data_IF_951107279067
#
_entry.id   IF_951107279067
#
_cell.length_a   1.000
_cell.length_b   1.000
_cell.length_c   1.000
_cell.angle_alpha   90.00
_cell.angle_beta   90.00
_cell.angle_gamma   90.00
#
_symmetry.space_group_name_H-M   'P 1'
#
loop_
_entity.id
_entity.type
_entity.pdbx_description
1 polymer ?
#
# COMPACT_ATOMS: atom_id res chain seq x y z
N UNK A 1 -8.08 8.92 18.17
CA UNK A 1 -7.40 7.59 17.96
C UNK A 1 -6.01 8.20 17.91
N UNK A 2 -5.04 6.98 18.67
CA UNK A 2 -3.74 7.28 18.68
C UNK A 2 -3.08 7.60 17.19
N UNK A 3 -2.62 8.53 17.12
CA UNK A 3 -1.51 8.70 15.75
C UNK A 3 -1.22 7.71 15.25
N UNK A 4 -0.84 6.54 15.82
CA UNK A 4 0.51 5.42 15.46
C UNK A 4 0.21 5.10 14.04
N UNK A 5 -0.80 4.58 13.34
CA UNK A 5 -1.39 4.68 12.11
C UNK A 5 -1.56 5.24 10.85
N UNK A 6 -2.23 6.60 11.41
CA UNK A 6 -2.83 7.94 10.76
C UNK A 6 -1.59 8.99 11.05
N UNK A 7 -0.99 9.14 11.55
CA UNK A 7 0.34 10.07 11.91
C UNK A 7 1.03 10.29 10.40
N UNK A 8 1.22 11.63 10.27
CA UNK A 8 2.47 11.70 9.11
C UNK A 8 3.32 11.01 9.43
N UNK A 9 4.23 10.25 8.56
CA UNK A 9 5.26 9.47 9.00
C UNK A 9 6.69 11.03 8.41
N UNK A 10 7.79 10.49 9.91
CA UNK A 10 8.67 11.64 9.62
C UNK A 10 9.22 11.43 8.27
N UNK A 11 9.92 12.47 7.45
CA UNK A 11 10.28 12.24 6.22
C UNK A 11 11.74 11.46 6.27
N UNK A 12 12.46 10.75 7.28
CA UNK A 12 13.57 9.42 8.10
C UNK A 12 12.46 8.48 7.58
N UNK A 13 11.33 7.92 8.12
CA UNK A 13 11.03 6.74 8.26
C UNK A 13 10.44 6.37 6.57
N UNK A 14 10.26 7.65 5.71
CA UNK A 14 9.40 7.60 4.48
C UNK A 14 10.96 7.41 3.41
N UNK A 15 11.84 7.90 3.98
CA UNK A 15 13.18 7.68 2.87
C UNK A 15 13.77 6.17 3.24
N UNK A 16 13.77 5.73 4.61
CA UNK A 16 14.27 4.46 5.15
C UNK A 16 13.26 3.24 4.75
N UNK A 17 11.80 3.70 4.03
CA UNK A 17 10.64 2.35 3.52
C UNK A 17 10.65 2.73 2.66
N UNK A 18 11.49 3.55 1.77
CA UNK A 18 11.39 3.68 0.35
C UNK A 18 12.90 2.99 -0.15
N UNK A 19 14.03 3.29 0.86
CA UNK A 19 14.89 2.75 0.74
C UNK A 19 14.85 1.18 0.67
N UNK A 20 14.11 0.64 1.60
CA UNK A 20 14.24 -1.10 1.98
C UNK A 20 13.09 -1.67 0.92
N UNK A 21 12.30 -0.64 0.29
CA UNK A 21 11.02 -0.88 -0.62
C UNK A 21 12.04 -1.13 -2.49
N UNK A 22 12.75 -0.24 -2.54
CA UNK A 22 14.09 -0.10 -3.69
C UNK A 22 14.55 -1.65 -3.69
N UNK A 23 15.13 -1.94 -1.94
CA UNK A 23 16.57 -2.99 -2.33
C UNK A 23 15.27 -4.04 -2.44
N UNK A 24 14.30 -4.32 -1.71
CA UNK A 24 13.71 -5.62 -2.07
C UNK A 24 13.15 -5.98 -3.51
N UNK A 25 12.93 -4.63 -4.30
CA UNK A 25 12.25 -4.93 -5.42
C UNK A 25 13.98 -5.10 -6.17
N UNK A 26 14.93 -5.11 -6.00
CA UNK A 26 16.34 -5.21 -6.83
C UNK A 26 16.48 -6.88 -6.40
N UNK A 27 15.93 -7.39 -5.17
CA UNK A 27 16.36 -8.39 -4.90
C UNK A 27 15.55 -9.63 -5.51
N UNK A 28 14.03 -8.51 -5.72
CA UNK A 28 13.25 -9.55 -6.54
C UNK A 28 13.46 -9.96 -7.82
N UNK A 29 14.09 -8.55 -8.48
CA UNK A 29 14.38 -8.86 -10.40
C UNK A 29 15.65 -9.58 -9.72
N UNK A 30 16.64 -9.94 -8.98
CA UNK A 30 17.88 -10.66 -9.28
C UNK A 30 17.27 -12.72 -8.94
N UNK A 31 16.39 -12.38 -8.12
CA UNK A 31 15.97 -14.19 -7.69
C UNK A 31 15.06 -13.85 -9.12
N UNK A 32 14.29 -13.34 -9.69
CA UNK A 32 13.93 -13.74 -11.27
C UNK A 32 14.97 -13.89 -12.40
N UNK A 33 16.20 -13.24 -12.40
CA UNK A 33 16.66 -13.34 -13.08
C UNK A 33 17.83 -14.86 -12.89
N UNK A 34 18.05 -15.03 -11.56
CA UNK A 34 18.59 -16.55 -11.41
C UNK A 34 17.54 -17.80 -11.47
N UNK A 35 16.47 -17.57 -11.19
CA UNK A 35 15.32 -18.59 -11.64
C UNK A 35 15.72 -18.54 -13.24
N UNK A 36 15.63 -17.65 -14.05
CA UNK A 36 15.28 -17.71 -15.61
C UNK A 36 16.68 -18.49 -15.89
N UNK A 37 17.83 -18.31 -15.27
CA UNK A 37 19.46 -18.50 -15.64
C UNK A 37 19.04 -20.26 -15.51
N UNK A 38 18.94 -20.44 -14.26
CA UNK A 38 18.66 -22.45 -14.14
C UNK A 38 17.72 -22.85 -14.92
N UNK A 39 16.85 -22.23 -15.52
CA UNK A 39 16.00 -23.05 -15.88
C UNK A 39 16.24 -23.13 -17.70
N UNK A 40 17.18 -22.17 -17.62
CA UNK A 40 17.44 -22.06 -19.56
C UNK A 40 18.99 -23.35 -19.56
N UNK A 41 19.36 -23.28 -18.35
CA UNK A 41 20.40 -24.75 -18.24
C UNK A 41 20.39 -25.78 -18.11
N UNK A 42 18.79 -25.92 -18.16
CA UNK A 42 18.40 -27.49 -17.70
C UNK A 42 18.59 -27.92 -16.74
N UNK A 43 18.67 -27.40 -15.90
CA UNK A 43 19.05 -27.59 -14.35
C UNK A 43 18.21 -28.30 -13.54
N UNK A 44 17.98 -29.64 -13.18
CA UNK A 44 17.08 -29.81 -12.10
C UNK A 44 17.12 -29.25 -11.00
N UNK A 45 15.94 -28.31 -10.70
CA UNK A 45 15.58 -27.22 -9.23
C UNK A 45 15.24 -27.81 -7.82
N UNK A 46 16.24 -28.59 -7.32
CA UNK A 46 15.98 -28.99 -6.15
C UNK A 46 15.18 -28.14 -4.84
N UNK A 47 14.18 -29.21 -3.91
CA UNK A 47 13.50 -28.22 -3.07
C UNK A 47 13.74 -26.74 -2.52
N UNK A 48 15.42 -27.32 -2.01
CA UNK A 48 16.09 -26.34 -1.03
C UNK A 48 16.26 -25.20 -2.15
N UNK A 49 16.62 -24.97 -3.35
CA UNK A 49 16.56 -23.66 -4.44
C UNK A 49 15.53 -23.16 -4.66
N UNK A 50 14.18 -23.97 -4.61
CA UNK A 50 12.86 -23.57 -4.85
C UNK A 50 12.63 -22.48 -3.57
N UNK A 51 12.20 -23.03 -1.81
CA UNK A 51 12.54 -22.46 -0.95
C UNK A 51 13.64 -21.39 -0.81
N UNK A 52 14.58 -20.98 -1.26
CA UNK A 52 15.35 -19.77 -1.76
C UNK A 52 14.54 -18.63 -2.28
N UNK A 53 13.95 -19.25 -3.90
CA UNK A 53 13.05 -18.16 -4.89
C UNK A 53 11.64 -18.04 -4.22
N UNK A 54 11.78 -18.80 -3.09
CA UNK A 54 10.09 -18.24 -2.53
C UNK A 54 10.47 -17.47 -1.46
N UNK A 55 11.26 -17.75 -0.39
CA UNK A 55 11.69 -16.55 0.25
C UNK A 55 12.21 -15.37 -0.17
N UNK A 56 12.92 -14.98 -1.19
CA UNK A 56 13.88 -14.07 -1.72
C UNK A 56 12.52 -13.54 -2.59
N UNK A 57 10.84 -14.06 -2.97
CA UNK A 57 10.35 -12.94 -3.44
C UNK A 57 8.77 -12.91 -1.99
N UNK A 58 9.05 -13.52 -1.18
CA UNK A 58 7.86 -13.60 -0.25
C UNK A 58 8.44 -12.35 1.00
N UNK A 59 9.79 -12.27 1.09
CA UNK A 59 10.27 -11.67 2.40
C UNK A 59 10.19 -9.90 1.87
N UNK A 60 10.50 -9.50 0.86
CA UNK A 60 10.29 -7.90 0.52
C UNK A 60 8.91 -7.75 0.17
N UNK A 61 7.80 -8.88 0.32
CA UNK A 61 6.42 -8.16 0.71
C UNK A 61 6.15 -8.19 1.82
N UNK A 62 6.38 -8.86 2.99
CA UNK A 62 5.65 -9.22 4.05
C UNK A 62 5.85 -8.01 4.79
N UNK A 63 6.64 -6.92 4.41
CA UNK A 63 6.73 -5.71 5.49
C UNK A 63 5.78 -4.59 4.86
N UNK A 64 4.50 -5.10 4.98
CA UNK A 64 3.41 -4.23 4.46
C UNK A 64 3.39 -2.84 5.87
N UNK A 65 2.81 -1.72 5.21
CA UNK A 65 2.36 -1.41 3.99
C UNK A 65 2.95 -0.34 2.81
N UNK A 66 3.64 -1.49 1.92
CA UNK A 66 4.06 -0.99 0.48
C UNK A 66 3.26 -0.31 -0.35
N UNK A 67 2.58 0.64 0.47
CA UNK A 67 1.77 1.80 -0.72
C UNK A 67 2.33 2.59 -0.64
N UNK A 68 3.20 2.97 -1.62
CA UNK A 68 3.50 4.26 -1.63
C UNK A 68 2.40 5.12 -2.03
N UNK A 69 1.37 4.64 -2.25
CA UNK A 69 0.13 5.22 -2.66
C UNK A 69 -0.15 5.15 -1.47
N UNK A 70 -0.90 6.74 -1.30
CA UNK A 70 -2.27 7.27 -0.13
C UNK A 70 -3.25 6.69 -0.55
N UNK A 71 -3.83 6.40 -1.94
CA UNK A 71 -5.13 5.68 -1.92
C UNK A 71 -5.92 4.84 -0.84
N UNK A 72 -5.96 4.30 -0.41
CA UNK A 72 -5.97 3.57 1.05
C UNK A 72 -7.13 4.59 1.80
N UNK A 73 -6.36 6.20 2.04
CA UNK A 73 -6.98 6.59 2.71
C UNK A 73 -8.01 7.42 2.46
N UNK A 74 -7.97 7.41 0.88
CA UNK A 74 -9.55 7.79 0.40
C UNK A 74 -10.66 7.05 0.87
N UNK A 75 -10.55 5.81 0.44
CA UNK A 75 -11.43 5.01 1.41
C UNK A 75 -12.14 4.92 2.54
N UNK A 76 -11.11 5.12 3.47
CA UNK A 76 -11.39 5.04 5.07
C UNK A 76 -11.99 6.49 5.15
N UNK A 77 -11.45 7.62 4.20
CA UNK A 77 -12.08 9.04 4.83
C UNK A 77 -13.64 9.08 4.24
N UNK A 78 -13.88 8.02 3.26
CA UNK A 78 -14.84 8.23 2.72
C UNK A 78 -16.12 7.12 3.52
N UNK A 79 -15.83 6.22 4.37
CA UNK A 79 -15.74 5.58 5.57
C UNK A 79 -16.41 6.69 6.57
N UNK A 80 -15.68 7.43 6.61
CA UNK A 80 -15.76 8.39 8.35
C UNK A 80 -16.78 9.44 7.80
N UNK A 81 -16.91 9.40 6.61
CA UNK A 81 -17.79 10.46 6.42
C UNK A 81 -19.42 9.77 6.21
N UNK A 82 -19.24 8.41 5.65
CA UNK A 82 -21.03 7.89 5.63
C UNK A 82 -21.10 7.78 7.39
N UNK A 83 -20.05 6.91 8.22
CA UNK A 83 -20.65 6.91 9.83
C UNK A 83 -21.25 8.32 10.22
N UNK A 84 -20.58 9.51 9.59
CA UNK A 84 -21.37 10.60 10.23
C UNK A 84 -22.66 10.97 9.71
N UNK A 85 -22.99 10.77 8.60
CA UNK A 85 -24.41 10.48 7.68
C UNK A 85 -24.17 11.56 7.11
N UNK A 86 -22.96 12.40 6.63
CA UNK A 86 -22.68 13.02 5.40
C UNK A 86 -22.48 12.37 3.85
N UNK A 87 -23.16 13.55 3.21
CA UNK A 87 -23.32 13.11 1.83
C UNK A 87 -21.82 12.63 1.01
N UNK A 88 -21.58 11.56 1.11
CA UNK A 88 -20.27 11.13 0.44
C UNK A 88 -19.96 11.42 -1.09
N UNK A 89 -21.45 11.82 -1.51
CA UNK A 89 -21.61 12.46 -3.10
C UNK A 89 -21.54 13.53 -3.38
N UNK A 90 -21.65 14.62 -2.52
CA UNK A 90 -21.30 16.19 -2.60
C UNK A 90 -20.32 15.83 -2.14
N UNK A 91 -19.93 15.62 -0.80
CA UNK A 91 -18.64 16.06 -0.11
C UNK A 91 -17.23 14.88 -0.34
N UNK A 92 -16.23 15.98 -0.42
CA UNK A 92 -14.90 15.40 -0.32
C UNK A 92 -14.36 15.11 1.06
N UNK A 93 -13.25 13.80 0.80
CA UNK A 93 -12.60 14.12 2.37
C UNK A 93 -12.10 15.26 2.99
N UNK A 94 -11.85 16.30 2.52
CA UNK A 94 -10.98 17.39 3.11
C UNK A 94 -12.07 17.84 4.25
N UNK A 95 -13.87 17.66 3.67
CA UNK A 95 -14.12 18.22 5.14
C UNK A 95 -14.02 17.76 6.65
N UNK A 96 -13.61 16.15 6.33
CA UNK A 96 -13.28 15.57 7.95
C UNK A 96 -12.28 16.67 8.49
N UNK A 97 -10.93 17.50 7.55
CA UNK A 97 -10.23 17.76 8.36
C UNK A 97 -9.35 16.77 9.49
N UNK A 98 -8.05 17.46 10.12
CA UNK A 98 -7.22 16.35 10.96
C UNK A 98 -6.34 15.07 9.78
N UNK A 99 -5.72 14.01 10.64
CA UNK A 99 -5.19 13.23 10.43
C UNK A 99 -5.68 12.49 8.84
N UNK A 100 -6.90 12.34 9.09
CA UNK A 100 -7.78 11.48 8.22
C UNK A 100 -7.36 12.16 7.01
N UNK A 101 -7.91 13.42 7.19
CA UNK A 101 -8.26 14.04 5.71
C UNK A 101 -6.79 14.86 5.21
N UNK A 102 -5.35 14.51 6.13
CA UNK A 102 -4.15 15.20 5.47
C UNK A 102 -3.56 13.84 5.00
N UNK A 103 -3.81 12.60 4.97
CA UNK A 103 -3.39 11.06 4.46
C UNK A 103 -4.25 11.41 3.30
N UNK A 104 -4.90 11.68 3.07
CA UNK A 104 -5.61 12.03 1.12
C UNK A 104 -5.25 12.31 0.33
N UNK A 105 -4.43 11.91 -0.57
CA UNK A 105 -3.51 12.01 -1.75
C UNK A 105 -4.37 13.55 -2.44
N UNK A 106 -3.97 14.76 -2.29
CA UNK A 106 -4.03 16.00 -2.38
C UNK A 106 -5.15 15.95 -3.85
N UNK A 107 -4.96 15.72 -4.81
CA UNK A 107 -5.89 15.24 -5.84
C UNK A 107 -6.85 14.78 -5.83
N UNK A 108 -7.28 13.78 -4.70
CA UNK A 108 -8.59 12.89 -4.33
C UNK A 108 -9.01 13.71 -2.80
N UNK A 109 -8.56 14.66 -2.18
CA UNK A 109 -9.05 15.44 -0.89
C UNK A 109 -10.25 15.79 -0.99
N UNK A 110 -11.15 16.29 -2.40
CA UNK A 110 -11.98 17.17 -3.03
C UNK A 110 -13.07 16.45 -3.53
N UNK A 111 -12.43 15.32 -4.29
CA UNK A 111 -13.30 14.29 -4.90
C UNK A 111 -14.62 13.73 -3.88
N UNK A 112 -15.74 13.71 -4.61
CA UNK A 112 -16.69 12.92 -4.19
C UNK A 112 -16.42 11.35 -4.11
N UNK A 113 -17.13 11.09 -3.48
CA UNK A 113 -17.36 9.44 -3.44
C UNK A 113 -17.56 8.92 -5.05
N UNK A 114 -17.15 8.12 -5.98
CA UNK A 114 -17.61 7.22 -7.45
C UNK A 114 -18.24 6.47 -6.96
N UNK A 115 -18.46 5.64 -6.12
CA UNK A 115 -18.52 4.15 -5.56
C UNK A 115 -20.29 4.21 -5.33
N UNK A 116 -20.75 3.27 -5.89
CA UNK A 116 -22.34 3.08 -5.07
C UNK A 116 -22.18 2.73 -3.89
N UNK A 117 -23.46 3.11 -2.92
CA UNK A 117 -23.14 2.96 -1.97
C UNK A 117 -23.73 1.95 -1.03
N UNK A 118 -23.38 0.72 -1.34
CA UNK A 118 -23.13 -0.31 -0.93
C UNK A 118 -21.65 -0.82 -0.62
N UNK A 119 -20.91 0.23 -1.59
CA UNK A 119 -19.16 0.07 -1.22
C UNK A 119 -18.95 0.53 -0.40
N UNK A 120 -19.17 1.85 -0.04
CA UNK A 120 -19.04 3.18 1.01
C UNK A 120 -19.65 2.88 2.46
N UNK A 121 -20.80 1.84 2.12
CA UNK A 121 -21.41 1.68 3.58
C UNK A 121 -20.97 0.27 4.31
N UNK A 122 -19.73 -0.17 3.31
CA UNK A 122 -19.34 -1.84 4.09
C UNK A 122 -17.89 -1.55 4.74
N UNK A 123 -17.27 -0.16 4.71
CA UNK A 123 -16.38 0.10 6.06
C UNK A 123 -16.40 0.82 6.63
#
# INVERSE_FOLDING_TARGET
>A
VPDGVWAQRSPAHTVLGAAAAYAGLVLLVVAWWRLGGLLRAGEPVGGRRLRSVLWSWVLPLVPAPLIFSNDAYSYVAQGALAVRGWDVYRLGPSVLGGPIAHNVPEIWRDAPAPYGPVAVAAT
#
